data_IF_963477453377
#
_entry.id   IF_963477453377
#
_cell.length_a   1.000
_cell.length_b   1.000
_cell.length_c   1.000
_cell.angle_alpha   90.00
_cell.angle_beta   90.00
_cell.angle_gamma   90.00
#
_symmetry.space_group_name_H-M   'P 1'
#
loop_
_entity.id
_entity.type
_entity.pdbx_description
1 polymer ?
#
# COMPACT_ATOMS: atom_id res chain seq x y z
N UNK A 1 27.00 110.66 -51.53
CA UNK A 1 27.57 109.61 -50.39
C UNK A 1 26.60 109.16 -49.47
N UNK A 2 26.29 108.06 -49.38
CA UNK A 2 25.89 106.92 -49.79
C UNK A 2 25.07 106.40 -48.73
N UNK A 3 23.86 106.42 -48.54
CA UNK A 3 22.55 106.49 -47.61
C UNK A 3 22.87 104.57 -47.71
N UNK A 4 23.10 103.88 -48.43
CA UNK A 4 23.20 102.83 -48.33
C UNK A 4 24.57 101.94 -47.49
N UNK A 5 25.75 103.03 -47.69
CA UNK A 5 27.04 102.54 -46.75
C UNK A 5 26.43 102.88 -44.84
N UNK A 6 25.72 103.54 -44.66
CA UNK A 6 24.98 103.84 -43.32
C UNK A 6 24.20 103.03 -43.06
N UNK A 7 23.40 102.18 -43.85
CA UNK A 7 22.41 101.76 -43.44
C UNK A 7 23.54 100.25 -43.45
N UNK A 8 24.13 100.09 -43.75
CA UNK A 8 25.05 98.24 -44.11
C UNK A 8 25.57 98.63 -42.72
N UNK A 9 26.29 99.73 -41.91
CA UNK A 9 27.04 99.79 -40.79
C UNK A 9 25.73 99.23 -39.56
N UNK A 10 24.56 100.08 -39.88
CA UNK A 10 24.12 99.74 -38.87
C UNK A 10 23.77 98.33 -38.37
N UNK A 11 23.34 97.58 -39.80
CA UNK A 11 23.00 96.07 -39.56
C UNK A 11 23.99 95.61 -38.82
N UNK A 12 25.19 95.78 -39.09
CA UNK A 12 26.18 94.97 -38.86
C UNK A 12 26.47 95.20 -36.92
N UNK A 13 26.17 96.48 -36.30
CA UNK A 13 25.67 96.83 -34.84
C UNK A 13 24.77 95.87 -33.74
N UNK A 14 23.99 95.03 -34.48
CA UNK A 14 22.41 94.56 -33.82
C UNK A 14 22.93 93.05 -33.79
N UNK A 15 24.01 92.68 -34.35
CA UNK A 15 24.28 91.09 -34.44
C UNK A 15 25.22 90.18 -32.99
N UNK A 16 24.82 91.33 -31.85
CA UNK A 16 26.17 91.09 -30.96
C UNK A 16 25.28 90.73 -29.38
N UNK A 17 23.84 90.45 -29.59
CA UNK A 17 23.41 90.36 -28.01
C UNK A 17 22.78 89.11 -28.18
N UNK A 18 23.75 88.17 -27.68
CA UNK A 18 23.73 86.93 -27.43
C UNK A 18 23.54 86.73 -25.56
N UNK A 19 22.36 86.95 -25.36
CA UNK A 19 22.51 87.04 -23.60
C UNK A 19 22.14 85.13 -23.41
N UNK A 20 23.01 84.52 -23.83
CA UNK A 20 23.17 83.10 -22.72
C UNK A 20 23.48 83.23 -21.51
N UNK A 21 22.53 83.87 -20.07
CA UNK A 21 22.62 83.63 -19.21
C UNK A 21 22.50 82.22 -18.93
N UNK A 22 23.14 81.46 -18.64
CA UNK A 22 23.39 80.22 -17.95
C UNK A 22 23.06 80.48 -16.28
N UNK A 23 22.34 80.43 -16.31
CA UNK A 23 21.36 80.52 -14.76
C UNK A 23 22.05 79.03 -13.87
N UNK A 24 22.83 79.33 -13.68
CA UNK A 24 23.55 78.59 -12.53
C UNK A 24 22.46 77.92 -11.49
N UNK A 25 21.51 77.24 -10.95
CA UNK A 25 20.86 77.07 -10.27
C UNK A 25 21.69 77.29 -8.60
N UNK A 26 21.45 78.31 -8.39
CA UNK A 26 22.22 78.80 -6.69
C UNK A 26 20.98 78.39 -5.47
N UNK A 27 21.24 77.16 -4.84
CA UNK A 27 20.38 76.67 -4.02
C UNK A 27 21.25 77.38 -2.38
N UNK A 28 20.78 77.89 -1.80
CA UNK A 28 20.75 78.46 -0.81
C UNK A 28 21.17 77.29 0.48
N UNK A 29 21.89 77.07 1.06
CA UNK A 29 22.70 76.58 1.90
C UNK A 29 21.89 76.14 3.33
N UNK A 30 20.86 75.64 3.80
CA UNK A 30 20.29 75.49 4.99
C UNK A 30 21.11 74.77 6.03
N UNK A 31 21.22 74.76 7.36
CA UNK A 31 21.41 74.45 8.04
C UNK A 31 20.60 73.50 9.00
N UNK A 32 20.81 72.04 8.91
CA UNK A 32 20.15 71.06 9.19
C UNK A 32 20.52 69.97 9.57
N UNK A 33 19.81 69.26 10.44
CA UNK A 33 19.97 67.83 10.44
C UNK A 33 19.88 66.82 9.04
N UNK A 34 21.29 66.08 8.71
CA UNK A 34 21.37 65.38 7.56
C UNK A 34 20.93 64.23 8.47
N UNK A 35 19.86 63.42 7.45
CA UNK A 35 19.11 62.14 7.54
C UNK A 35 19.87 61.36 6.50
N UNK A 36 20.34 60.58 6.75
CA UNK A 36 20.89 59.58 5.79
C UNK A 36 19.59 58.30 5.43
N UNK A 37 18.40 58.16 4.91
CA UNK A 37 17.61 56.73 4.57
C UNK A 37 18.02 55.82 3.56
N UNK A 38 18.61 54.72 4.57
CA UNK A 38 19.16 53.32 4.04
C UNK A 38 17.98 52.46 3.89
N UNK A 39 17.05 52.32 2.45
CA UNK A 39 16.07 51.09 2.33
C UNK A 39 16.93 49.99 1.55
N UNK A 40 16.87 49.09 1.89
CA UNK A 40 16.95 47.93 1.80
C UNK A 40 15.93 47.07 1.86
N UNK A 41 16.19 45.67 0.81
CA UNK A 41 15.37 44.48 0.72
C UNK A 41 15.33 43.29 1.37
N UNK A 42 15.32 42.93 2.04
CA UNK A 42 15.52 41.26 2.53
C UNK A 42 14.08 40.47 2.77
N UNK A 43 14.91 39.04 2.83
CA UNK A 43 13.90 38.37 2.60
C UNK A 43 13.30 37.78 4.45
N UNK A 44 12.39 37.48 5.13
CA UNK A 44 12.37 37.69 6.41
C UNK A 44 11.93 35.72 6.52
N UNK A 45 13.11 35.31 7.04
CA UNK A 45 12.67 33.70 7.12
C UNK A 45 12.43 33.56 9.04
N UNK A 46 11.70 32.39 8.97
CA UNK A 46 11.66 32.13 10.43
C UNK A 46 12.89 31.60 11.04
N UNK A 47 13.53 32.00 12.35
CA UNK A 47 14.26 31.62 13.18
C UNK A 47 14.05 29.89 13.44
N UNK A 48 12.23 29.40 13.94
CA UNK A 48 13.08 28.51 14.26
C UNK A 48 11.66 27.79 13.36
N UNK A 49 11.63 26.58 13.14
CA UNK A 49 10.45 25.92 12.09
C UNK A 49 10.35 24.66 12.29
N UNK A 50 9.29 23.63 12.16
CA UNK A 50 8.99 22.50 12.39
C UNK A 50 8.64 22.15 11.12
N UNK A 51 8.83 20.78 10.61
CA UNK A 51 8.82 20.09 9.19
C UNK A 51 7.69 19.45 9.77
N UNK A 52 6.31 19.00 9.30
CA UNK A 52 5.10 18.39 9.85
C UNK A 52 5.17 17.61 8.19
N UNK A 53 5.78 16.15 8.43
CA UNK A 53 5.86 15.54 7.20
C UNK A 53 4.81 14.30 7.32
N UNK A 54 4.15 13.60 6.03
CA UNK A 54 2.94 12.76 5.96
C UNK A 54 3.16 11.39 6.90
N UNK A 55 2.92 10.78 7.73
CA UNK A 55 3.03 8.84 8.47
C UNK A 55 3.54 8.55 6.81
N UNK A 56 5.03 7.46 7.44
CA UNK A 56 5.06 6.78 5.91
C UNK A 56 3.87 5.40 6.32
N UNK A 57 3.28 5.92 5.01
CA UNK A 57 2.25 4.35 4.45
C UNK A 57 2.79 3.80 3.76
N UNK A 58 2.53 2.48 3.75
CA UNK A 58 3.24 1.57 2.44
C UNK A 58 2.57 1.76 1.17
N UNK A 59 3.11 2.11 -0.04
CA UNK A 59 2.26 2.58 -1.24
C UNK A 59 1.42 1.64 -2.22
N UNK A 60 1.45 0.54 -0.82
CA UNK A 60 -0.17 -0.47 -1.43
C UNK A 60 -1.16 -0.04 -0.72
N UNK A 61 -1.21 1.00 0.08
CA UNK A 61 -2.01 1.35 0.37
C UNK A 61 -3.09 2.84 0.20
N UNK A 62 -2.20 2.95 -1.51
CA UNK A 62 -2.43 4.07 -2.51
C UNK A 62 -1.63 6.04 -1.73
N UNK A 63 -2.08 6.42 -2.49
CA UNK A 63 -1.50 8.05 -1.82
C UNK A 63 -2.53 8.65 -1.29
N UNK A 64 -1.87 9.08 -0.23
CA UNK A 64 -2.64 9.59 0.54
C UNK A 64 -3.08 11.57 0.18
N UNK A 65 -4.09 11.75 -0.03
CA UNK A 65 -4.61 13.59 -0.60
C UNK A 65 -5.01 14.31 0.66
N UNK A 66 -4.60 15.28 0.74
CA UNK A 66 -4.79 16.04 1.83
C UNK A 66 -6.30 16.50 1.24
N UNK A 67 -7.34 16.65 2.42
CA UNK A 67 -8.41 17.01 2.35
C UNK A 67 -8.69 18.03 2.94
N UNK A 68 -8.15 18.75 3.39
CA UNK A 68 -7.99 20.34 4.10
C UNK A 68 -6.85 20.68 5.17
N UNK A 69 -6.52 21.83 5.31
CA UNK A 69 -5.07 22.74 5.70
C UNK A 69 -5.78 23.60 6.48
N UNK A 70 -5.26 23.59 7.74
CA UNK A 70 -5.13 25.05 8.78
C UNK A 70 -4.91 26.08 7.78
N UNK A 71 -5.60 27.09 8.23
CA UNK A 71 -5.20 28.61 7.39
C UNK A 71 -3.81 29.40 7.64
N UNK A 72 -3.18 30.18 6.76
CA UNK A 72 -2.32 30.28 6.55
C UNK A 72 -1.69 31.38 7.67
N UNK A 73 -0.74 32.18 8.38
CA UNK A 73 -0.96 32.60 9.57
C UNK A 73 -1.56 32.49 10.70
N UNK A 74 -2.57 31.43 10.67
CA UNK A 74 -3.50 31.06 12.28
C UNK A 74 -2.29 30.39 13.19
N UNK A 75 -2.64 31.09 14.58
CA UNK A 75 -1.83 30.80 15.90
C UNK A 75 -2.20 28.98 16.04
N UNK A 76 -1.58 28.27 16.58
CA UNK A 76 -1.89 26.77 16.79
C UNK A 76 -1.09 26.64 18.26
N UNK A 77 -1.88 25.59 18.76
CA UNK A 77 -1.32 24.85 20.05
C UNK A 77 -1.18 23.62 20.04
N UNK A 78 -0.66 22.96 20.98
CA UNK A 78 -0.19 21.99 21.18
C UNK A 78 -1.64 20.39 21.24
N UNK A 79 -1.78 19.58 19.73
CA UNK A 79 -3.23 19.07 19.79
C UNK A 79 -4.23 19.65 18.82
N UNK A 80 -3.62 20.45 18.24
CA UNK A 80 -4.57 21.46 16.71
C UNK A 80 -4.04 20.65 15.98
N UNK A 81 -5.21 20.35 15.15
CA UNK A 81 -5.11 19.61 14.04
C UNK A 81 -4.63 20.67 12.96
N UNK A 82 -3.41 20.50 12.01
CA UNK A 82 -3.19 20.99 11.07
C UNK A 82 -3.61 20.43 9.67
N UNK A 83 -2.99 19.71 9.33
CA UNK A 83 -3.75 18.65 7.96
C UNK A 83 -4.49 17.28 8.00
N UNK A 84 -5.67 17.31 7.34
CA UNK A 84 -6.80 16.37 7.38
C UNK A 84 -6.65 15.67 5.99
N UNK A 85 -6.43 14.10 6.35
CA UNK A 85 -6.27 13.34 4.74
C UNK A 85 -7.44 13.14 4.55
N UNK A 86 -7.27 12.45 3.32
CA UNK A 86 -8.80 12.47 2.46
C UNK A 86 -8.68 10.34 3.23
N UNK A 87 -9.25 9.84 3.63
CA UNK A 87 -9.45 8.73 3.98
C UNK A 87 -10.09 7.48 2.94
N UNK A 88 -10.76 8.34 2.31
CA UNK A 88 -11.54 7.14 1.30
C UNK A 88 -10.81 5.78 0.23
N UNK A 89 -8.93 6.20 -0.19
CA UNK A 89 -8.81 5.22 -0.79
C UNK A 89 -8.33 4.31 -0.06
N UNK A 90 -7.84 4.27 1.47
CA UNK A 90 -7.40 3.18 2.68
C UNK A 90 -9.02 3.05 2.89
N UNK A 91 -9.76 3.47 3.11
CA UNK A 91 -10.90 2.70 3.71
C UNK A 91 -11.17 2.00 2.42
N UNK A 92 -11.44 2.01 1.03
CA UNK A 92 -11.68 0.87 0.27
C UNK A 92 -10.97 0.32 0.18
N UNK A 93 -9.02 0.29 0.38
CA UNK A 93 -8.34 -0.63 0.41
C UNK A 93 -8.85 -1.61 1.51
N UNK A 94 -9.23 -1.32 2.76
CA UNK A 94 -9.56 -2.18 4.28
C UNK A 94 -10.43 -3.16 3.72
N UNK A 95 -11.67 -2.42 2.84
CA UNK A 95 -12.94 -2.95 2.62
C UNK A 95 -12.43 -3.85 1.71
N UNK A 96 -11.46 -3.82 0.39
CA UNK A 96 -11.42 -5.06 -0.41
C UNK A 96 -9.91 -5.86 0.78
N UNK A 97 -9.73 -5.66 0.97
CA UNK A 97 -8.65 -6.55 2.11
C UNK A 97 -9.71 -7.56 3.06
N UNK A 98 -10.06 -6.66 3.89
CA UNK A 98 -11.29 -8.05 4.42
C UNK A 98 -12.11 -8.71 3.74
N UNK A 99 -12.82 -8.28 2.81
CA UNK A 99 -13.28 -8.92 1.45
C UNK A 99 -12.61 -10.78 1.29
N UNK A 100 -11.19 -10.02 0.74
CA UNK A 100 -10.25 -11.05 0.50
C UNK A 100 -9.88 -11.97 1.60
N UNK A 101 -10.08 -11.44 2.85
CA UNK A 101 -9.64 -12.52 3.76
C UNK A 101 -10.95 -13.45 3.78
N UNK A 102 -12.29 -12.79 4.07
CA UNK A 102 -13.07 -13.40 4.25
C UNK A 102 -13.18 -14.76 2.85
N UNK A 103 -13.43 -14.41 1.96
CA UNK A 103 -12.96 -15.58 0.59
C UNK A 103 -12.21 -16.39 1.32
N UNK A 104 -10.74 -15.82 1.23
CA UNK A 104 -9.81 -16.73 2.03
C UNK A 104 -10.60 -17.72 3.30
N UNK A 105 -11.05 -17.46 3.97
CA UNK A 105 -11.17 -18.08 5.27
C UNK A 105 -12.74 -19.06 4.97
N UNK A 106 -13.17 -18.47 3.92
CA UNK A 106 -14.28 -19.57 3.54
C UNK A 106 -13.35 -20.88 3.17
N UNK A 107 -13.29 -20.19 1.51
CA UNK A 107 -12.17 -21.45 0.93
C UNK A 107 -11.41 -22.55 2.10
N UNK A 108 -10.75 -22.35 2.96
CA UNK A 108 -10.12 -23.05 4.16
C UNK A 108 -10.96 -23.67 4.24
N UNK A 109 -12.49 -22.91 5.27
CA UNK A 109 -13.57 -23.89 5.66
C UNK A 109 -13.81 -24.94 4.87
N UNK A 110 -13.82 -24.85 3.55
CA UNK A 110 -14.46 -25.64 2.61
C UNK A 110 -13.77 -26.45 2.62
N UNK A 111 -12.45 -26.52 2.02
CA UNK A 111 -10.93 -27.62 2.15
C UNK A 111 -11.41 -28.22 3.00
N UNK A 112 -11.37 -27.60 4.27
CA UNK A 112 -11.03 -28.68 5.58
C UNK A 112 -12.47 -29.70 5.52
N UNK A 113 -13.56 -29.38 5.38
CA UNK A 113 -15.03 -30.08 5.78
C UNK A 113 -14.89 -31.19 4.27
N UNK A 114 -14.39 -30.60 3.10
CA UNK A 114 -14.20 -31.92 1.95
C UNK A 114 -13.06 -32.93 2.23
N UNK A 115 -11.90 -32.43 3.34
CA UNK A 115 -11.10 -33.67 3.85
C UNK A 115 -11.87 -34.56 4.60
N UNK A 116 -12.64 -33.36 5.54
CA UNK A 116 -12.97 -34.42 6.41
C UNK A 116 -13.54 -35.57 6.23
N UNK A 117 -14.77 -35.55 5.14
CA UNK A 117 -15.87 -35.60 4.38
C UNK A 117 -15.07 -36.98 3.44
N UNK A 118 -13.77 -36.54 3.03
CA UNK A 118 -13.09 -37.89 2.43
C UNK A 118 -12.31 -39.02 3.76
N UNK A 119 -11.96 -38.28 4.53
CA UNK A 119 -11.89 -39.09 5.57
C UNK A 119 -12.26 -40.56 6.04
N UNK A 120 -14.02 -39.37 6.45
CA UNK A 120 -15.19 -40.17 6.73
C UNK A 120 -15.61 -41.56 5.63
N UNK A 121 -15.49 -40.85 4.67
CA UNK A 121 -15.52 -42.13 3.41
C UNK A 121 -14.75 -43.38 3.22
N UNK A 122 -13.16 -43.27 3.58
CA UNK A 122 -12.16 -43.80 3.91
C UNK A 122 -12.42 -44.58 4.77
N UNK A 123 -13.08 -44.31 6.28
CA UNK A 123 -13.11 -45.44 7.64
C UNK A 123 -14.80 -45.86 7.15
N UNK A 124 -15.78 -45.33 6.58
CA UNK A 124 -16.25 -46.25 6.08
C UNK A 124 -16.28 -47.49 5.45
N UNK A 125 -15.31 -47.61 4.16
CA UNK A 125 -14.33 -48.41 3.62
C UNK A 125 -13.81 -49.75 4.69
N UNK A 126 -13.04 -48.87 5.19
CA UNK A 126 -11.90 -49.81 5.89
C UNK A 126 -13.10 -50.61 6.90
N UNK A 127 -14.22 -50.07 7.96
CA UNK A 127 -15.24 -51.05 8.33
C UNK A 127 -16.22 -51.96 7.23
N UNK A 128 -15.75 -51.74 6.23
CA UNK A 128 -16.55 -53.24 5.35
C UNK A 128 -15.21 -53.42 5.04
N UNK A 129 -14.27 -53.13 5.12
CA UNK A 129 -13.20 -54.11 4.78
C UNK A 129 -12.95 -55.52 6.05
N UNK A 130 -13.05 -54.91 7.24
CA UNK A 130 -12.91 -55.29 8.19
C UNK A 130 -13.78 -56.19 9.04
N UNK A 131 -15.08 -56.12 8.45
CA UNK A 131 -16.24 -56.92 8.08
C UNK A 131 -15.47 -57.82 7.54
N UNK A 132 -15.47 -57.69 5.85
CA UNK A 132 -14.97 -58.85 5.25
C UNK A 132 -13.58 -59.70 5.39
N UNK A 133 -12.90 -58.85 6.28
CA UNK A 133 -12.19 -59.86 6.89
C UNK A 133 -12.55 -61.29 8.23
N UNK A 134 -13.52 -60.17 9.21
CA UNK A 134 -13.99 -61.49 9.88
C UNK A 134 -14.65 -62.42 9.53
N UNK A 135 -15.42 -61.99 8.14
CA UNK A 135 -15.97 -63.23 7.35
C UNK A 135 -15.59 -64.09 6.83
N UNK A 136 -14.14 -63.74 6.36
CA UNK A 136 -13.54 -64.62 5.91
C UNK A 136 -12.37 -65.85 6.95
N UNK A 137 -12.35 -64.96 7.99
CA UNK A 137 -11.90 -65.74 9.32
C UNK A 137 -12.47 -66.99 9.99
N UNK A 138 -13.91 -66.44 9.67
CA UNK A 138 -14.65 -67.32 10.06
C UNK A 138 -14.88 -68.34 8.98
N UNK A 139 -14.88 -68.38 7.59
CA UNK A 139 -14.60 -69.17 6.65
C UNK A 139 -13.36 -69.86 6.65
N UNK A 140 -12.23 -69.96 7.14
CA UNK A 140 -11.21 -70.60 7.32
C UNK A 140 -11.18 -71.28 8.41
N UNK A 141 -11.72 -70.64 9.40
CA UNK A 141 -11.65 -71.40 10.62
C UNK A 141 -13.07 -72.72 10.63
N UNK A 142 -13.98 -72.94 9.74
CA UNK A 142 -15.12 -73.63 9.49
C UNK A 142 -14.27 -74.60 8.40
N UNK A 143 -13.40 -74.30 7.80
CA UNK A 143 -13.25 -74.66 6.52
C UNK A 143 -12.10 -76.06 7.41
N UNK A 144 -11.55 -75.80 8.43
CA UNK A 144 -10.60 -76.87 9.47
C UNK A 144 -10.95 -78.18 9.32
N UNK A 145 -12.56 -78.46 8.89
CA UNK A 145 -12.56 -80.05 8.80
C UNK A 145 -13.18 -80.40 7.60
N UNK A 146 -12.76 -79.50 6.40
CA UNK A 146 -12.78 -79.74 4.97
C UNK A 146 -11.30 -80.45 4.36
N UNK A 147 -11.81 -80.52 3.02
CA UNK A 147 -10.41 -80.98 2.32
C UNK A 147 -9.36 -80.27 2.28
N UNK A 148 -8.12 -80.94 2.30
CA UNK A 148 -6.51 -79.74 2.05
C UNK A 148 -7.15 -78.72 1.33
N UNK A 149 -7.73 -79.03 0.14
CA UNK A 149 -8.11 -77.81 -1.18
C UNK A 149 -8.46 -76.68 -0.49
N UNK A 150 -9.93 -77.35 -0.04
CA UNK A 150 -10.77 -76.10 0.55
C UNK A 150 -10.23 -74.99 1.27
N UNK A 151 -8.92 -76.11 2.36
CA UNK A 151 -8.70 -75.21 3.16
C UNK A 151 -7.58 -74.09 3.18
N UNK A 152 -6.67 -74.88 2.30
CA UNK A 152 -6.10 -73.94 1.30
C UNK A 152 -6.41 -72.76 0.26
N UNK A 153 -7.85 -72.83 -0.14
CA UNK A 153 -8.29 -71.79 -1.17
C UNK A 153 -8.69 -70.73 0.31
N UNK A 154 -9.72 -71.06 1.15
CA UNK A 154 -10.12 -70.59 2.40
C UNK A 154 -8.94 -69.68 3.01
N UNK A 155 -7.66 -70.24 3.24
CA UNK A 155 -6.69 -69.72 3.84
C UNK A 155 -5.83 -68.41 2.65
N UNK A 156 -5.84 -68.50 1.46
CA UNK A 156 -5.32 -67.81 0.40
C UNK A 156 -6.15 -66.41 0.10
N UNK A 157 -7.84 -66.78 0.29
CA UNK A 157 -8.86 -65.86 0.49
C UNK A 157 -8.55 -64.65 1.80
N UNK A 158 -8.56 -65.37 2.85
CA UNK A 158 -8.22 -64.71 4.07
C UNK A 158 -7.09 -63.96 4.57
N UNK A 159 -5.85 -64.26 3.48
CA UNK A 159 -4.61 -63.56 3.38
C UNK A 159 -4.85 -62.14 2.46
N UNK A 160 -5.66 -62.66 1.82
CA UNK A 160 -5.77 -61.26 0.37
C UNK A 160 -6.89 -60.50 1.04
N UNK A 161 -7.94 -60.80 1.93
CA UNK A 161 -8.68 -59.65 2.69
C UNK A 161 -7.89 -59.13 3.76
N UNK A 162 -6.46 -59.73 4.43
CA UNK A 162 -5.84 -59.11 5.65
C UNK A 162 -5.03 -58.15 4.58
N UNK A 163 -4.30 -58.36 3.41
CA UNK A 163 -3.63 -57.22 2.76
C UNK A 163 -4.79 -55.95 2.45
N UNK A 164 -5.63 -56.52 2.14
CA UNK A 164 -6.74 -55.11 1.64
C UNK A 164 -6.97 -54.42 2.78
N UNK A 165 -7.17 -55.37 4.12
CA UNK A 165 -7.69 -54.58 5.42
C UNK A 165 -6.32 -53.63 5.82
N UNK A 166 -4.94 -54.42 5.48
CA UNK A 166 -3.83 -53.08 5.72
C UNK A 166 -3.75 -51.71 5.04
N UNK A 167 -3.91 -52.01 3.35
CA UNK A 167 -3.70 -51.07 2.51
C UNK A 167 -5.27 -50.34 2.66
N UNK A 168 -6.27 -50.65 3.33
CA UNK A 168 -7.04 -49.62 3.60
C UNK A 168 -6.78 -48.56 4.93
N UNK A 169 -5.91 -49.10 5.57
CA UNK A 169 -5.41 -48.57 6.65
C UNK A 169 -4.38 -47.50 6.52
N UNK A 170 -3.46 -47.64 5.70
CA UNK A 170 -2.45 -47.12 5.36
C UNK A 170 -2.91 -45.92 4.23
N UNK A 171 -4.25 -46.26 3.94
CA UNK A 171 -4.78 -45.51 3.04
C UNK A 171 -4.99 -43.97 3.63
N UNK A 172 -5.47 -43.97 4.74
CA UNK A 172 -6.18 -43.29 5.92
C UNK A 172 -4.99 -42.60 6.09
N UNK A 173 -4.27 -43.08 6.67
CA UNK A 173 -3.03 -42.34 7.35
C UNK A 173 -2.00 -41.61 6.45
N UNK A 174 -1.90 -41.86 5.37
CA UNK A 174 -1.40 -41.17 4.30
C UNK A 174 -2.54 -40.12 3.76
N UNK A 175 -3.63 -39.90 3.67
CA UNK A 175 -4.52 -38.94 3.11
C UNK A 175 -4.47 -38.30 4.33
N UNK A 176 -4.77 -38.79 5.95
CA UNK A 176 -4.54 -37.39 6.39
C UNK A 176 -3.25 -36.39 6.59
N UNK A 177 -2.09 -37.36 6.48
CA UNK A 177 -0.61 -36.25 6.12
C UNK A 177 -0.81 -35.58 4.97
N UNK A 178 -1.20 -36.04 3.98
CA UNK A 178 -1.48 -34.97 3.05
C UNK A 178 -2.23 -34.08 2.94
N UNK A 179 -3.43 -33.94 3.22
CA UNK A 179 -4.72 -33.37 3.96
C UNK A 179 -3.74 -32.05 5.00
N UNK A 180 -2.81 -33.03 5.68
CA UNK A 180 -2.43 -32.12 6.82
C UNK A 180 -1.11 -30.96 6.24
N UNK A 181 -0.53 -31.29 5.22
CA UNK A 181 0.09 -30.64 4.41
C UNK A 181 -0.47 -29.38 3.98
N UNK A 182 -1.53 -30.01 2.86
CA UNK A 182 -2.30 -28.95 1.85
C UNK A 182 -3.36 -28.24 2.91
N UNK A 183 -3.77 -27.87 4.09
CA UNK A 183 -4.31 -27.20 4.90
C UNK A 183 -2.99 -26.46 5.44
N UNK A 184 -1.92 -26.71 5.85
CA UNK A 184 -0.85 -25.78 6.43
C UNK A 184 -0.42 -25.26 5.51
N UNK A 185 -0.06 -25.34 3.98
CA UNK A 185 0.15 -24.74 2.63
C UNK A 185 -0.71 -23.58 2.78
N UNK A 186 -2.26 -23.65 2.94
CA UNK A 186 -3.62 -22.67 2.47
C UNK A 186 -3.04 -21.82 3.45
N UNK A 187 -2.83 -22.12 4.73
CA UNK A 187 -3.28 -21.43 5.97
C UNK A 187 -1.61 -20.41 5.93
N UNK A 188 -0.86 -20.42 4.81
CA UNK A 188 -0.08 -19.50 4.66
C UNK A 188 0.20 -18.85 3.50
N UNK A 189 -0.61 -18.62 2.48
CA UNK A 189 -0.96 -17.93 1.35
C UNK A 189 -2.46 -16.88 1.67
#
# INVERSE_FOLDING_TARGET
MNKALIASVLIILISCQSNNHFEIPLTQVKRGTFVEELTEEGTVHAVNNTAVATPRISYRFGSMKISSIIEDGKEVQKGDTLIVFNPAELKKTIIDAEQQLEIANAEYEKMKATQDSEIEDLKADLQITEISYQISEINYNNAQHESEMTRREMKLQLETVNISLNRAREQIDNKRKIHKEELFQKSLS
#
